data_IF_859424078359
#
_entry.id   IF_859424078359
#
_cell.length_a   1.000
_cell.length_b   1.000
_cell.length_c   1.000
_cell.angle_alpha   90.00
_cell.angle_beta   90.00
_cell.angle_gamma   90.00
#
_symmetry.space_group_name_H-M   'P 1'
#
loop_
_entity.id
_entity.type
_entity.pdbx_description
1 polymer ?
#
# COMPACT_ATOMS: atom_id res chain seq x y z
N UNK A 1 -7.44 3.75 -13.69
CA UNK A 1 -6.37 2.91 -13.39
C UNK A 1 -5.86 2.33 -12.22
N UNK A 2 -5.19 1.78 -12.01
CA UNK A 2 -4.98 0.53 -10.50
C UNK A 2 -3.23 1.31 -10.20
N UNK A 3 -3.26 1.56 -9.24
CA UNK A 3 -1.85 1.70 -8.59
C UNK A 3 -1.06 1.05 -8.89
N UNK A 4 0.67 1.18 -9.09
CA UNK A 4 1.42 0.28 -9.36
C UNK A 4 2.29 -0.15 -7.95
N UNK A 5 2.31 -1.34 -7.90
CA UNK A 5 2.68 -2.18 -6.19
C UNK A 5 4.62 -1.33 -6.49
N UNK A 6 4.91 -1.24 -5.14
CA UNK A 6 6.14 -0.87 -4.73
C UNK A 6 6.95 -2.49 -5.09
N UNK A 7 8.18 -1.92 -5.23
CA UNK A 7 9.30 -3.15 -5.75
C UNK A 7 9.51 -4.10 -4.43
N UNK A 8 9.81 -4.99 -4.14
CA UNK A 8 10.56 -5.63 -3.19
C UNK A 8 11.74 -5.76 -2.89
N UNK A 9 11.79 -5.45 -1.62
CA UNK A 9 12.88 -4.96 -0.98
C UNK A 9 13.75 -3.90 -1.06
N UNK A 10 12.81 -3.03 -1.80
CA UNK A 10 12.89 -1.76 -1.23
C UNK A 10 12.37 -1.00 -0.27
N UNK A 11 11.45 -1.11 0.47
CA UNK A 11 10.33 -0.83 1.41
C UNK A 11 9.59 0.90 0.00
N UNK A 12 9.65 0.68 -1.19
CA UNK A 12 8.76 1.39 -2.02
C UNK A 12 7.65 1.19 -1.77
N UNK A 13 6.39 2.29 -1.54
CA UNK A 13 5.42 2.51 -1.30
C UNK A 13 4.91 1.76 -2.91
N UNK A 14 3.56 1.93 -2.64
CA UNK A 14 3.02 1.38 -3.80
C UNK A 14 1.90 2.62 -4.19
N UNK A 15 1.26 2.73 -5.36
CA UNK A 15 1.11 3.61 -6.18
C UNK A 15 -0.28 4.24 -5.84
N UNK A 16 -0.26 5.39 -5.84
CA UNK A 16 -2.45 5.44 -5.87
C UNK A 16 -2.93 5.22 -7.03
N UNK A 17 -3.91 4.55 -6.96
CA UNK A 17 -5.28 4.21 -7.87
C UNK A 17 -5.48 5.38 -8.80
N UNK A 18 -6.16 5.36 -9.77
CA UNK A 18 -6.39 6.59 -10.53
C UNK A 18 -7.91 7.66 -9.97
N UNK A 19 -7.60 8.97 -10.50
CA UNK A 19 -7.95 9.67 -9.56
C UNK A 19 -9.56 9.69 -9.35
N UNK A 20 -10.32 9.02 -9.74
CA UNK A 20 -11.83 8.56 -10.53
C UNK A 20 -11.81 7.46 -9.84
N UNK A 21 -11.49 6.81 -10.02
CA UNK A 21 -11.64 5.06 -9.98
C UNK A 21 -10.56 4.21 -10.25
N UNK A 22 -9.86 3.58 -9.39
CA UNK A 22 -8.84 2.35 -9.70
C UNK A 22 -8.56 2.17 -7.79
N UNK A 23 -8.02 0.66 -8.05
CA UNK A 23 -7.47 0.54 -6.60
C UNK A 23 -5.84 1.15 -6.13
N UNK A 24 -5.06 1.22 -5.03
CA UNK A 24 -3.86 1.44 -4.54
C UNK A 24 -3.30 0.25 -5.19
N UNK A 25 -1.65 0.43 -5.46
CA UNK A 25 -1.14 -0.52 -5.06
C UNK A 25 -0.35 -0.86 -3.94
N UNK A 26 -0.20 -2.11 -3.56
CA UNK A 26 0.44 -3.05 -2.59
C UNK A 26 2.23 -2.25 -2.29
N UNK A 27 2.81 -1.55 -1.36
CA UNK A 27 3.94 -1.93 -0.72
C UNK A 27 4.63 -2.57 -0.98
N UNK A 28 6.08 -2.50 -1.56
CA UNK A 28 6.79 -3.14 -1.48
C UNK A 28 7.53 -3.67 -0.39
N UNK A 29 8.28 -4.96 -0.08
CA UNK A 29 8.99 -5.24 1.19
C UNK A 29 10.24 -4.80 1.48
N UNK A 30 10.35 -4.55 2.82
CA UNK A 30 11.47 -3.91 3.05
C UNK A 30 12.91 -5.15 3.05
N UNK A 31 14.50 -4.30 2.16
CA UNK A 31 15.66 -4.80 2.91
C UNK A 31 15.72 -5.00 4.13
N UNK A 32 16.95 -5.41 4.64
CA UNK A 32 17.49 -6.13 6.26
C UNK A 32 17.29 -4.14 6.61
N UNK A 33 16.88 -4.42 8.03
CA UNK A 33 16.58 -3.06 8.90
C UNK A 33 15.73 -1.96 8.07
N UNK A 34 15.46 -2.04 6.95
CA UNK A 34 14.48 -1.41 6.08
C UNK A 34 12.72 -1.78 6.61
N UNK A 35 11.65 -0.65 6.63
CA UNK A 35 10.41 -0.55 7.11
C UNK A 35 10.22 -1.01 5.23
N UNK A 36 8.73 -1.89 5.49
CA UNK A 36 8.02 -2.42 4.48
C UNK A 36 7.19 -0.98 3.94
N UNK A 37 6.94 -0.74 2.20
CA UNK A 37 6.04 0.19 2.06
C UNK A 37 4.84 0.18 2.29
N UNK A 38 4.34 1.56 2.35
CA UNK A 38 2.73 1.96 2.42
C UNK A 38 2.10 1.48 1.41
N UNK A 39 0.79 1.01 1.41
CA UNK A 39 0.11 0.69 0.59
C UNK A 39 -0.55 2.14 -0.53
N UNK A 40 -0.84 1.93 -1.16
CA UNK A 40 -1.37 3.51 -2.23
C UNK A 40 -2.58 3.79 -2.24
N UNK A 41 -3.27 4.65 -2.33
CA UNK A 41 -4.79 5.31 -1.65
C UNK A 41 -5.43 4.05 -3.28
N UNK A 42 -6.71 4.33 -2.81
CA UNK A 42 -7.87 4.04 -3.55
C UNK A 42 -7.90 5.14 -4.60
N UNK A 43 -9.06 5.15 -5.58
CA UNK A 43 -9.70 6.28 -6.10
C UNK A 43 -10.88 6.85 -5.77
N UNK A 44 -11.01 8.16 -6.18
CA UNK A 44 -11.71 8.64 -4.92
C UNK A 44 -13.69 8.34 -4.70
N UNK A 45 -13.87 8.03 -6.12
CA UNK A 45 -15.19 7.22 -5.65
C UNK A 45 -15.40 5.95 -5.84
N UNK A 46 -14.13 5.14 -6.23
CA UNK A 46 -14.51 3.75 -6.16
C UNK A 46 -12.71 3.23 -6.17
N UNK A 47 -12.79 2.22 -5.23
CA UNK A 47 -11.76 1.58 -5.01
C UNK A 47 -11.03 1.69 -4.21
N UNK A 48 -10.47 0.64 -3.25
CA UNK A 48 -9.60 0.19 -2.33
C UNK A 48 -8.07 0.58 -2.10
N UNK A 49 -8.20 0.49 -1.11
CA UNK A 49 -6.71 1.21 -0.79
C UNK A 49 -5.61 -0.45 -0.99
N UNK A 50 -4.41 -0.06 -1.32
CA UNK A 50 -3.92 -1.11 -1.21
C UNK A 50 -2.56 -1.81 0.17
N UNK A 51 -2.56 -2.98 0.17
CA UNK A 51 -2.40 -3.71 1.53
C UNK A 51 -0.07 -3.01 1.48
N UNK A 52 -0.17 -2.94 2.84
CA UNK A 52 1.15 -2.20 3.08
C UNK A 52 2.22 -3.12 3.06
N UNK A 53 3.83 -3.50 2.76
CA UNK A 53 4.32 -3.98 2.58
C UNK A 53 5.02 -4.43 4.17
N UNK A 54 5.70 -5.80 4.13
CA UNK A 54 6.13 -6.86 4.72
C UNK A 54 7.64 -5.27 5.31
N UNK A 55 7.59 -5.65 6.45
CA UNK A 55 9.10 -4.82 7.03
C UNK A 55 9.98 -6.21 6.55
N UNK A 56 11.59 -5.75 6.45
CA UNK A 56 12.44 -6.36 6.01
C UNK A 56 12.95 -7.01 7.73
N UNK A 57 14.38 -7.84 7.81
CA UNK A 57 14.28 -8.29 9.43
C UNK A 57 14.66 -7.19 10.44
N UNK A 58 13.69 -7.12 11.44
CA UNK A 58 14.36 -6.45 12.58
C UNK A 58 13.48 -4.70 11.97
N UNK A 59 12.35 -4.86 11.06
CA UNK A 59 12.04 -3.83 10.68
C UNK A 59 10.59 -3.63 10.67
N UNK A 60 10.03 -2.48 10.92
CA UNK A 60 8.20 -2.45 10.64
C UNK A 60 7.73 -3.01 9.19
N UNK A 61 6.62 -3.18 9.39
CA UNK A 61 5.59 -3.13 8.07
C UNK A 61 5.36 -2.09 7.65
N UNK A 62 5.18 -1.68 6.53
CA UNK A 62 4.46 -0.39 6.00
C UNK A 62 2.53 -0.45 6.53
N UNK A 63 2.58 1.07 6.14
CA UNK A 63 0.98 1.25 6.53
C UNK A 63 0.11 0.77 5.42
N UNK A 64 -0.88 0.30 5.49
CA UNK A 64 -2.45 0.00 4.27
C UNK A 64 -2.70 1.91 4.07
N UNK A 65 -2.82 1.00 2.66
CA UNK A 65 -3.29 2.47 1.95
C UNK A 65 -4.66 3.12 2.51
N UNK A 66 -5.36 4.25 2.38
CA UNK A 66 -6.53 4.24 2.48
C UNK A 66 -7.48 4.11 1.00
N UNK A 67 -9.00 4.24 1.54
CA UNK A 67 -9.83 4.41 0.60
C UNK A 67 -9.59 5.68 -0.31
N UNK A 68 -10.76 5.42 -1.51
CA UNK A 68 -11.24 6.69 -1.79
C UNK A 68 -11.85 7.96 -0.87
N UNK A 69 -11.57 8.86 -1.14
CA UNK A 69 -11.96 9.93 0.33
C UNK A 69 -13.66 10.11 -0.11
N UNK A 70 -14.34 9.63 -1.00
CA UNK A 70 -15.82 9.65 -1.58
C UNK A 70 -16.19 8.13 -1.95
N UNK A 71 -15.66 6.90 -1.60
CA UNK A 71 -15.65 5.66 -1.88
C UNK A 71 -16.71 5.38 -1.03
N UNK A 72 -18.29 5.45 -1.46
CA UNK A 72 -19.36 4.61 -0.79
C UNK A 72 -19.01 2.92 -0.92
N UNK A 73 -18.32 2.55 -1.58
CA UNK A 73 -17.71 1.23 -1.45
C UNK A 73 -16.24 1.13 -1.78
N UNK A 74 -15.75 1.26 -0.85
CA UNK A 74 -14.21 0.75 -0.44
C UNK A 74 -13.79 1.15 0.60
N UNK A 75 -12.22 -0.21 0.92
CA UNK A 75 -11.93 -0.11 1.88
C UNK A 75 -10.22 0.15 2.25
N UNK A 76 -10.05 0.51 3.32
CA UNK A 76 -8.11 1.01 3.77
C UNK A 76 -7.62 -0.66 3.52
N UNK A 77 -6.84 -0.58 3.09
CA UNK A 77 -6.08 -1.61 3.00
C UNK A 77 -5.71 -2.25 4.18
N UNK A 78 -4.95 -3.01 4.50
CA UNK A 78 -4.45 -3.78 5.85
C UNK A 78 -3.50 -3.35 6.24
N UNK A 79 -2.36 -2.49 6.98
CA UNK A 79 -1.11 -2.89 7.05
C UNK A 79 -0.36 -4.37 7.02
N UNK A 80 0.96 -3.81 6.78
CA UNK A 80 1.92 -4.66 6.72
C UNK A 80 2.79 -5.44 7.75
N UNK A 81 3.11 -7.02 8.12
CA UNK A 81 3.85 -7.58 8.82
C UNK A 81 5.47 -7.25 9.23
N UNK A 82 5.71 -6.69 10.49
CA UNK A 82 6.96 -6.76 10.61
C UNK A 82 7.81 -7.60 10.35
N UNK A 83 9.33 -7.59 9.99
CA UNK A 83 10.27 -8.08 9.62
C UNK A 83 11.08 -9.20 10.59
N UNK A 84 10.71 -10.37 10.65
CA UNK A 84 10.97 -11.33 11.38
C UNK A 84 12.26 -12.11 10.82
#
# INVERSE_FOLDING_TARGET
GNGANGAAGTGADGGNGGLLIGYGGIGGSGAFGQAGGNGGRGGLFFGNGGAGGTGGLTAAGGNGGDAGMFALVGHGGNGGTGGA
#
